data_IF_737262663557
#
_entry.id   IF_737262663557
#
_cell.length_a   1.000
_cell.length_b   1.000
_cell.length_c   1.000
_cell.angle_alpha   90.00
_cell.angle_beta   90.00
_cell.angle_gamma   90.00
#
_symmetry.space_group_name_H-M   'P 1'
#
loop_
_entity.id
_entity.type
_entity.pdbx_description
1 polymer ?
#
# COMPACT_ATOMS: atom_id res chain seq x y z
N UNK A 1 18.43 -13.14 -7.72
CA UNK A 1 18.03 -12.20 -6.85
C UNK A 1 16.53 -11.32 -7.89
N UNK A 2 16.31 -11.30 -8.85
CA UNK A 2 14.94 -11.14 -9.73
C UNK A 2 13.25 -11.56 -9.14
N UNK A 3 13.65 -13.08 -9.08
CA UNK A 3 12.82 -14.45 -8.13
C UNK A 3 12.15 -13.79 -6.80
N UNK A 4 13.23 -13.16 -5.63
CA UNK A 4 13.45 -13.15 -4.21
C UNK A 4 12.75 -11.13 -4.58
N UNK A 5 12.64 -10.77 -5.40
CA UNK A 5 12.21 -9.33 -5.45
C UNK A 5 10.92 -9.80 -5.91
N UNK A 6 10.77 -10.33 -7.11
CA UNK A 6 9.31 -11.00 -7.66
C UNK A 6 8.40 -11.49 -6.76
N UNK A 7 8.71 -12.42 -5.61
CA UNK A 7 8.20 -13.14 -4.69
C UNK A 7 7.62 -11.71 -3.35
N UNK A 8 8.72 -11.15 -2.52
CA UNK A 8 8.41 -10.23 -1.42
C UNK A 8 7.42 -9.38 -1.82
N UNK A 9 7.57 -8.66 -3.60
CA UNK A 9 6.83 -7.57 -3.59
C UNK A 9 5.23 -8.29 -3.79
N UNK A 10 5.11 -9.43 -4.62
CA UNK A 10 3.83 -9.56 -5.47
C UNK A 10 3.17 -10.28 -3.96
N UNK A 11 3.75 -10.92 -2.92
CA UNK A 11 3.35 -11.35 -1.66
C UNK A 11 3.28 -10.42 -0.92
N UNK A 12 3.86 -9.25 -0.68
CA UNK A 12 3.78 -8.05 0.06
C UNK A 12 2.46 -7.31 -0.56
N UNK A 13 2.52 -7.44 -1.51
CA UNK A 13 1.32 -6.54 -2.58
C UNK A 13 -0.19 -6.62 -2.08
N UNK A 14 -0.07 -8.43 -2.52
CA UNK A 14 -0.97 -9.08 -1.85
C UNK A 14 -1.98 -9.13 -0.69
N UNK A 15 -0.81 -9.34 0.43
CA UNK A 15 -1.27 -9.19 1.72
C UNK A 15 -1.80 -7.84 2.04
N UNK A 16 -0.99 -6.26 1.61
CA UNK A 16 -1.33 -5.56 1.82
C UNK A 16 -2.84 -4.72 1.23
N UNK A 17 -2.92 -5.09 0.29
CA UNK A 17 -4.45 -5.13 -0.36
C UNK A 17 -5.65 -6.05 0.20
N UNK A 18 -4.93 -7.39 0.67
CA UNK A 18 -6.45 -7.86 1.81
C UNK A 18 -6.47 -7.50 3.06
N UNK A 19 -5.37 -6.46 3.73
CA UNK A 19 -5.72 -5.92 4.78
C UNK A 19 -6.42 -4.77 4.47
N UNK A 20 -6.07 -3.68 3.25
CA UNK A 20 -6.78 -2.31 3.07
C UNK A 20 -8.21 -2.86 2.45
N UNK A 21 -8.23 -4.24 1.54
CA UNK A 21 -9.93 -4.19 1.28
C UNK A 21 -10.43 -5.16 2.39
N UNK A 22 -9.78 -6.55 3.00
CA UNK A 22 -10.54 -6.92 4.28
C UNK A 22 -11.02 -6.34 5.33
N UNK A 23 -9.92 -5.61 5.83
CA UNK A 23 -10.78 -4.27 6.97
C UNK A 23 -11.66 -3.49 6.90
N UNK A 24 -11.75 -2.83 5.35
CA UNK A 24 -13.01 -2.13 5.27
C UNK A 24 -14.40 -2.72 4.57
N UNK A 25 -14.33 -3.69 4.50
CA UNK A 25 -15.76 -4.50 4.62
C UNK A 25 -15.75 -5.32 5.68
N UNK A 26 -14.91 -5.75 7.03
CA UNK A 26 -15.35 -5.61 8.44
C UNK A 26 -16.19 -4.86 8.64
N UNK A 27 -15.55 -3.97 8.99
CA UNK A 27 -15.92 -2.38 9.49
C UNK A 27 -17.49 -2.15 9.14
N UNK A 28 -18.00 -1.93 7.53
CA UNK A 28 -18.46 -2.10 7.12
C UNK A 28 -19.94 -3.05 7.28
N UNK A 29 -19.24 -4.44 7.73
CA UNK A 29 -20.26 -5.62 8.65
C UNK A 29 -20.60 -5.05 10.02
N UNK A 30 -19.56 -4.35 10.48
CA UNK A 30 -20.41 -4.35 11.88
C UNK A 30 -20.49 -2.68 12.41
N UNK A 31 -20.46 -2.06 11.42
CA UNK A 31 -21.13 -0.51 11.86
C UNK A 31 -21.57 0.24 10.66
N UNK A 32 -22.34 1.66 11.12
CA UNK A 32 -23.11 2.01 10.00
C UNK A 32 -22.23 3.59 10.31
N UNK A 33 -21.26 3.61 11.17
CA UNK A 33 -20.37 4.99 11.49
C UNK A 33 -19.17 4.80 10.50
N UNK A 34 -19.05 5.89 9.68
CA UNK A 34 -18.26 5.97 8.70
C UNK A 34 -16.93 6.29 9.14
N UNK A 35 -17.36 7.32 10.12
CA UNK A 35 -15.56 7.56 10.85
C UNK A 35 -15.15 6.49 11.92
N UNK A 36 -15.98 5.62 12.17
CA UNK A 36 -15.87 4.39 13.07
C UNK A 36 -14.61 3.64 11.80
N UNK A 37 -15.71 3.24 10.64
CA UNK A 37 -15.02 2.40 9.22
C UNK A 37 -13.67 2.83 9.11
N UNK A 38 -13.59 4.19 8.46
CA UNK A 38 -12.22 4.98 8.25
C UNK A 38 -11.10 4.50 9.18
N UNK A 39 -11.50 5.01 10.67
CA UNK A 39 -10.50 4.21 12.24
C UNK A 39 -10.12 3.21 11.67
N UNK A 40 -11.33 1.93 11.65
CA UNK A 40 -10.52 0.67 11.98
C UNK A 40 -10.24 0.35 10.97
N UNK A 41 -10.35 0.67 9.23
CA UNK A 41 -9.39 0.12 7.89
C UNK A 41 -8.00 1.02 8.45
N UNK A 42 -7.86 2.69 8.88
CA UNK A 42 -6.75 3.01 8.90
C UNK A 42 -5.81 2.58 9.94
N UNK A 43 -6.11 1.76 10.75
CA UNK A 43 -5.43 0.91 11.77
C UNK A 43 -4.79 -0.10 11.38
N UNK A 44 -5.47 -0.98 10.63
CA UNK A 44 -5.78 -2.31 9.90
C UNK A 44 -4.45 -1.92 8.77
N UNK A 45 -4.63 -0.64 8.43
CA UNK A 45 -3.27 -0.68 7.41
C UNK A 45 -2.37 -0.45 7.61
N UNK A 46 -2.45 0.44 8.75
CA UNK A 46 -1.24 0.96 9.31
C UNK A 46 -0.45 0.14 10.14
N UNK A 47 -0.95 -0.76 10.77
CA UNK A 47 -0.01 -2.35 11.34
C UNK A 47 0.34 -2.96 10.38
N UNK A 48 -0.76 -3.39 9.21
CA UNK A 48 -0.54 -4.09 8.40
C UNK A 48 1.29 -3.65 7.64
N UNK A 49 0.88 -3.09 7.15
CA UNK A 49 2.27 -1.89 6.72
C UNK A 49 3.23 -2.32 7.26
N UNK A 50 3.24 -1.61 8.42
CA UNK A 50 4.44 -1.89 9.20
C UNK A 50 5.01 -3.36 9.28
N UNK A 51 4.40 -4.25 9.57
CA UNK A 51 4.63 -5.81 9.26
C UNK A 51 5.38 -6.53 8.10
N UNK A 52 4.33 -6.13 6.92
CA UNK A 52 4.76 -6.12 6.08
C UNK A 52 6.17 -5.21 5.12
N UNK A 53 6.57 -4.24 5.72
CA UNK A 53 7.55 -3.25 5.42
C UNK A 53 8.61 -3.88 6.15
N UNK A 54 8.43 -4.18 8.09
CA UNK A 54 9.70 -5.05 8.54
C UNK A 54 10.25 -6.20 8.12
N UNK A 55 8.91 -7.53 7.58
CA UNK A 55 8.99 -8.63 7.23
C UNK A 55 9.92 -8.71 6.08
N UNK A 56 9.76 -8.10 5.29
CA UNK A 56 9.71 -8.01 3.55
C UNK A 56 11.03 -7.06 3.19
N UNK A 57 11.12 -5.65 3.84
CA UNK A 57 12.32 -5.36 3.58
C UNK A 57 13.55 -5.85 2.90
N UNK A 58 14.92 -6.42 3.64
CA UNK A 58 15.84 -7.43 3.31
C UNK A 58 15.24 -8.05 2.11
N UNK A 59 14.30 -8.87 1.73
CA UNK A 59 13.57 -9.84 0.56
C UNK A 59 13.78 -8.89 -0.61
N UNK A 60 13.05 -7.81 -0.51
CA UNK A 60 12.23 -7.28 -1.99
C UNK A 60 12.97 -5.61 -1.23
N UNK A 61 13.02 -5.13 -0.89
CA UNK A 61 13.17 -3.54 -0.06
C UNK A 61 11.70 -2.92 -0.09
N UNK A 62 10.36 -4.49 -0.24
CA UNK A 62 9.28 -3.66 0.49
C UNK A 62 8.62 -2.23 -0.06
N UNK A 63 8.70 -2.23 -1.30
CA UNK A 63 8.39 -0.85 -2.26
C UNK A 63 6.52 -0.96 -2.18
N UNK A 64 6.05 -2.10 -2.59
CA UNK A 64 4.64 -2.44 -2.65
C UNK A 64 3.66 -1.36 -3.00
N UNK A 65 4.41 -0.18 -4.11
CA UNK A 65 3.87 0.64 -4.82
C UNK A 65 5.00 1.32 -6.14
N UNK A 66 4.74 1.27 -7.40
CA UNK A 66 5.06 1.39 -8.42
C UNK A 66 5.66 3.14 -8.26
N UNK A 67 5.02 3.93 -7.96
CA UNK A 67 5.76 5.13 -7.81
C UNK A 67 6.98 5.18 -6.65
N UNK A 68 6.75 4.38 -5.95
CA UNK A 68 8.31 4.32 -5.17
C UNK A 68 9.27 3.29 -5.40
N UNK A 69 8.85 2.20 -5.99
CA UNK A 69 9.69 1.84 -7.46
C UNK A 69 10.06 3.07 -7.90
N UNK A 70 10.24 3.78 -8.80
CA UNK A 70 10.12 4.44 -9.92
C UNK A 70 11.30 5.70 -8.72
N UNK A 71 10.79 6.39 -7.79
CA UNK A 71 11.55 6.80 -6.63
C UNK A 71 12.81 6.47 -6.62
N UNK A 72 13.07 5.54 -6.58
CA UNK A 72 14.16 4.27 -6.07
C UNK A 72 14.73 3.92 -7.24
N UNK A 73 14.57 4.20 -8.67
CA UNK A 73 15.25 4.32 -9.73
C UNK A 73 15.88 5.70 -10.02
N UNK A 74 14.86 6.51 -10.21
CA UNK A 74 15.72 7.76 -10.45
C UNK A 74 17.00 8.35 -9.29
N UNK A 75 16.51 7.82 -8.26
CA UNK A 75 17.81 8.26 -6.86
C UNK A 75 19.14 7.04 -7.08
N UNK A 76 19.17 5.93 -7.56
CA UNK A 76 19.93 4.96 -8.32
C UNK A 76 20.29 3.97 -7.41
N UNK A 77 19.00 3.82 -6.54
CA UNK A 77 18.75 2.73 -5.55
C UNK A 77 18.34 1.72 -6.05
N UNK A 78 17.75 1.53 -6.84
CA UNK A 78 17.80 -0.07 -7.78
C UNK A 78 18.01 0.57 -9.68
N UNK A 79 18.51 -0.92 -10.53
CA UNK A 79 18.81 -0.85 -11.65
C UNK A 79 17.55 -0.78 -12.68
N UNK A 80 17.57 -0.13 -13.76
CA UNK A 80 16.84 -0.41 -14.77
C UNK A 80 15.25 -1.49 -14.98
N UNK A 81 16.74 -2.49 -15.16
CA UNK A 81 16.28 -3.96 -15.42
C UNK A 81 15.38 -4.51 -14.17
N UNK A 82 14.87 -3.68 -13.05
CA UNK A 82 14.28 -4.61 -12.09
C UNK A 82 12.90 -4.09 -11.79
N UNK A 83 12.94 -2.40 -12.63
CA UNK A 83 11.59 -1.74 -12.52
C UNK A 83 10.24 -2.66 -13.03
N UNK A 84 10.11 -3.53 -14.48
CA UNK A 84 9.41 -4.41 -14.54
C UNK A 84 8.96 -5.87 -14.01
N UNK A 85 9.90 -5.71 -12.76
CA UNK A 85 9.80 -6.93 -11.94
C UNK A 85 8.69 -6.76 -10.92
N UNK A 86 9.38 -5.36 -10.84
CA UNK A 86 8.89 -4.86 -9.47
C UNK A 86 7.52 -4.50 -9.41
N UNK A 87 7.25 -4.12 -10.84
CA UNK A 87 5.40 -3.11 -10.99
C UNK A 87 4.50 -4.47 -11.45
N UNK A 88 5.18 -5.10 -12.07
CA UNK A 88 4.79 -6.42 -12.51
C UNK A 88 4.04 -7.32 -11.12
N UNK A 89 4.77 -7.84 -10.31
CA UNK A 89 4.64 -8.48 -8.91
C UNK A 89 3.61 -7.49 -8.24
N UNK A 90 3.83 -6.71 -8.11
CA UNK A 90 3.28 -5.55 -7.28
C UNK A 90 1.64 -5.39 -8.19
N UNK A 91 1.48 -5.10 -9.00
CA UNK A 91 -0.13 -5.47 -9.90
C UNK A 91 -0.82 -6.90 -9.89
N UNK A 92 0.29 -7.80 -10.11
CA UNK A 92 -0.75 -9.09 -9.97
C UNK A 92 -0.48 -9.40 -8.37
N UNK A 93 0.33 -9.32 -7.29
CA UNK A 93 -0.13 -9.25 -5.68
C UNK A 93 -1.91 -8.38 -5.69
N UNK A 94 -1.47 -7.15 -6.24
CA UNK A 94 -2.50 -6.24 -5.72
C UNK A 94 -4.38 -7.37 -6.28
N UNK A 95 -4.03 -7.34 -7.14
CA UNK A 95 -4.78 -8.27 -8.22
C UNK A 95 -5.33 -9.70 -7.09
N UNK A 96 -4.94 -10.36 -7.16
CA UNK A 96 -4.74 -11.48 -5.92
C UNK A 96 -5.14 -11.07 -4.89
N UNK A 97 -4.57 -10.37 -4.25
CA UNK A 97 -4.87 -9.39 -2.87
C UNK A 97 -6.17 -9.09 -3.04
N UNK A 98 -7.22 -8.42 -4.04
CA UNK A 98 -8.44 -8.32 -3.84
C UNK A 98 -9.60 -9.17 -3.87
N UNK A 99 -9.29 -10.66 -5.02
CA UNK A 99 -9.88 -11.36 -4.56
C UNK A 99 -9.79 -12.53 -3.60
N UNK A 100 -8.46 -12.57 -2.97
CA UNK A 100 -8.65 -13.14 -1.55
C UNK A 100 -9.58 -12.65 -0.59
N UNK A 101 -9.75 -11.33 -0.51
CA UNK A 101 -10.15 -10.54 0.34
C UNK A 101 -11.88 -10.57 -0.13
N UNK A 102 -12.25 -10.53 -1.26
CA UNK A 102 -13.74 -11.09 -1.51
C UNK A 102 -13.90 -11.76 -1.45
N UNK A 103 -13.13 -12.89 -1.63
CA UNK A 103 -13.78 -14.81 -1.67
C UNK A 103 -13.65 -14.54 0.09
N UNK A 104 -12.70 -14.17 1.36
CA UNK A 104 -12.78 -14.31 2.36
C UNK A 104 -14.27 -14.05 3.09
N UNK A 105 -14.49 -13.23 2.24
CA UNK A 105 -16.16 -12.17 3.00
C UNK A 105 -17.38 -12.93 2.12
N UNK A 106 -17.24 -13.63 1.21
CA UNK A 106 -18.20 -14.45 0.35
C UNK A 106 -18.74 -13.35 -0.49
N UNK A 107 -17.88 -12.17 -1.54
CA UNK A 107 -18.28 -11.32 -2.33
C UNK A 107 -17.69 -11.89 -3.57
N UNK A 108 -18.13 -11.42 -4.75
CA UNK A 108 -17.83 -11.72 -6.04
C UNK A 108 -16.31 -11.37 -6.32
N UNK A 109 -15.40 -11.97 -6.73
CA UNK A 109 -14.13 -11.96 -7.26
C UNK A 109 -13.78 -10.77 -7.27
N UNK A 110 -14.33 -10.68 -8.49
CA UNK A 110 -14.23 -9.14 -9.35
C UNK A 110 -15.26 -8.19 -9.01
N UNK A 111 -14.59 -7.06 -9.07
CA UNK A 111 -16.25 -6.03 -8.31
C UNK A 111 -15.51 -5.08 -8.97
N UNK A 112 -16.27 -4.13 -10.30
CA UNK A 112 -15.77 -3.01 -10.54
C UNK A 112 -15.80 -2.12 -10.07
N UNK A 113 -15.29 -0.89 -9.62
CA UNK A 113 -15.60 0.25 -8.69
C UNK A 113 -16.69 1.39 -9.28
N UNK A 114 -17.99 1.19 -9.07
CA UNK A 114 -18.78 2.42 -9.55
C UNK A 114 -18.28 3.80 -8.67
N UNK A 115 -17.85 3.96 -8.00
CA UNK A 115 -17.51 5.58 -7.16
C UNK A 115 -16.08 6.35 -8.06
N UNK A 116 -17.30 7.30 -8.67
CA UNK A 116 -16.70 8.12 -9.44
C UNK A 116 -15.78 9.07 -8.23
N UNK A 117 -14.35 9.55 -8.85
CA UNK A 117 -13.41 10.33 -8.52
C UNK A 117 -12.93 11.47 -9.00
N UNK A 118 -13.60 12.65 -9.72
CA UNK A 118 -13.34 13.49 -10.35
C UNK A 118 -13.07 14.41 -9.29
N UNK A 119 -12.01 15.26 -10.50
CA UNK A 119 -11.69 16.66 -9.80
C UNK A 119 -10.59 16.83 -9.58
N UNK A 120 -9.64 18.13 -9.79
CA UNK A 120 -8.48 18.60 -9.07
C UNK A 120 -8.51 18.61 -8.01
N UNK A 121 -8.76 18.73 -7.48
CA UNK A 121 -8.73 18.88 -5.43
C UNK A 121 -8.08 17.27 -5.23
N UNK A 122 -8.79 16.26 -6.03
CA UNK A 122 -8.70 14.82 -5.29
C UNK A 122 -7.36 14.57 -6.36
N UNK A 123 -7.11 14.91 -7.44
CA UNK A 123 -5.48 14.54 -8.11
C UNK A 123 -4.45 15.51 -7.23
N UNK A 124 -4.66 16.33 -6.62
CA UNK A 124 -3.80 17.46 -5.87
C UNK A 124 -3.61 16.56 -5.18
N UNK A 125 -4.85 16.25 -3.74
CA UNK A 125 -4.78 15.30 -2.92
C UNK A 125 -3.92 14.14 -2.84
N UNK A 126 -4.20 13.29 -3.99
CA UNK A 126 -3.13 12.13 -4.02
C UNK A 126 -1.88 12.36 -4.45
N UNK A 127 -1.03 13.64 -5.38
CA UNK A 127 -0.43 14.42 -4.97
C UNK A 127 0.70 14.41 -3.74
N UNK A 128 -0.16 15.25 -3.09
CA UNK A 128 0.67 15.62 -2.05
C UNK A 128 0.90 14.48 -0.96
N UNK A 129 -0.39 13.63 -0.74
CA UNK A 129 0.16 12.35 -0.12
C UNK A 129 1.30 10.99 -0.59
N UNK A 130 1.46 11.13 -2.11
CA UNK A 130 2.50 10.48 -3.08
C UNK A 130 3.64 11.24 -2.11
N UNK A 131 3.68 12.43 -2.86
CA UNK A 131 5.13 13.21 -2.36
C UNK A 131 5.50 12.97 -0.79
N UNK A 132 4.49 13.21 -0.10
CA UNK A 132 5.33 13.00 1.25
C UNK A 132 5.45 11.84 1.44
N UNK A 133 4.31 10.47 1.10
CA UNK A 133 5.03 9.59 1.09
C UNK A 133 6.46 9.38 0.70
N UNK A 134 6.75 9.38 -0.28
CA UNK A 134 8.60 9.37 -0.64
C UNK A 134 9.31 10.15 0.22
N UNK A 135 8.91 11.48 0.49
CA UNK A 135 9.54 12.25 1.61
C UNK A 135 10.03 11.51 2.69
N UNK A 136 8.96 10.78 3.60
CA UNK A 136 9.05 10.30 4.67
C UNK A 136 10.00 8.75 4.50
N UNK A 137 9.92 8.77 3.36
CA UNK A 137 10.99 6.94 3.24
C UNK A 137 12.12 7.63 3.24
N UNK A 138 12.73 9.09 2.10
CA UNK A 138 13.52 9.02 1.69
C UNK A 138 14.40 9.86 3.59
N UNK A 139 13.54 10.49 4.01
CA UNK A 139 14.17 10.92 5.59
C UNK A 139 13.86 9.88 6.17
N UNK A 140 13.57 8.49 6.63
CA UNK A 140 13.51 7.69 7.11
C UNK A 140 14.97 6.59 7.20
N UNK A 141 15.02 6.52 5.63
CA UNK A 141 16.01 5.49 5.13
C UNK A 141 17.71 5.08 6.05
N UNK A 142 18.37 6.63 6.48
CA UNK A 142 19.17 5.83 7.14
C UNK A 142 18.95 5.73 8.58
N UNK A 143 17.57 5.44 9.48
CA UNK A 143 17.82 5.25 10.30
C UNK A 143 17.17 3.59 10.69
N UNK A 144 17.10 2.84 9.22
CA UNK A 144 17.31 0.92 8.99
C UNK A 144 15.54 1.19 9.21
N UNK A 145 15.69 -0.62 9.16
CA UNK A 145 14.26 -0.78 8.47
C UNK A 145 12.79 -0.40 9.42
N UNK A 146 13.11 -1.13 10.41
CA UNK A 146 12.06 -0.89 11.87
C UNK A 146 11.83 0.87 11.89
N UNK A 147 12.81 1.65 11.58
CA UNK A 147 12.47 3.11 11.47
C UNK A 147 11.61 3.41 10.12
N UNK A 148 11.68 2.88 8.59
CA UNK A 148 11.13 3.13 7.87
C UNK A 148 9.94 2.15 8.11
N UNK A 149 9.65 1.38 7.98
CA UNK A 149 8.05 0.38 8.77
C UNK A 149 7.34 1.65 9.55
N UNK A 150 8.13 1.76 10.60
CA UNK A 150 7.07 2.64 11.67
C UNK A 150 6.87 3.97 10.99
N UNK A 151 7.71 4.72 10.59
CA UNK A 151 7.41 6.35 9.76
C UNK A 151 6.37 6.50 8.47
N UNK A 152 6.66 4.75 7.28
CA UNK A 152 5.97 4.65 6.53
C UNK A 152 4.55 4.19 7.26
N UNK A 153 4.49 3.19 7.91
CA UNK A 153 3.02 3.12 8.69
C UNK A 153 2.27 4.08 8.87
N UNK A 154 2.99 4.86 10.07
CA UNK A 154 2.15 6.35 10.65
C UNK A 154 1.72 7.52 9.64
N UNK A 155 2.91 7.36 8.77
CA UNK A 155 2.45 8.81 7.53
C UNK A 155 1.08 7.78 6.84
N UNK A 156 1.11 6.81 6.64
CA UNK A 156 0.11 6.26 6.07
C UNK A 156 -1.23 6.57 6.39
N UNK A 157 -0.94 5.70 7.99
CA UNK A 157 -2.28 6.02 9.07
C UNK A 157 -2.87 7.48 9.09
N UNK A 158 -1.80 8.41 9.24
CA UNK A 158 -2.54 9.62 9.22
C UNK A 158 -2.95 10.53 7.73
N UNK A 159 -2.39 9.78 6.51
CA UNK A 159 -2.67 9.90 4.76
C UNK A 159 -4.17 9.93 4.87
N UNK A 160 -4.95 9.21 5.15
CA UNK A 160 -6.31 8.40 5.24
C UNK A 160 -7.08 9.61 5.97
N UNK A 161 -6.40 10.38 7.12
CA UNK A 161 -7.76 11.54 7.74
C UNK A 161 -7.04 12.72 6.99
N UNK A 162 -6.23 13.37 6.39
CA UNK A 162 -5.53 14.68 6.41
C UNK A 162 -5.67 14.83 4.45
N UNK A 163 -6.10 13.62 3.86
CA UNK A 163 -6.33 13.87 2.27
C UNK A 163 -7.80 13.55 2.21
N UNK A 164 -8.14 13.93 1.21
CA UNK A 164 -9.73 13.78 0.14
C UNK A 164 -9.24 12.75 -0.49
N UNK A 165 -8.46 12.00 -0.40
CA UNK A 165 -8.61 10.41 -1.72
C UNK A 165 -9.04 9.47 -0.98
N UNK A 166 -9.79 9.29 0.06
CA UNK A 166 -10.05 8.06 0.21
C UNK A 166 -11.43 7.98 -0.14
#
# INVERSE_FOLDING_TARGET
MKNKIFIGEFIGSAFLVMVIVGSGIMAQNLTRDFAVMLLANTIATGAGLFVLISSIANISGAHFNPVVTMAMYFTKKIKKDLIVTYISAQILGCLLGVMLANFMFDLPLIELSRKARPGINIFIAELIATFGLIFIIFGSLKNGTVAVAASVATYITAGYWFTSST
#
